data_IF_577969733923
#
_entry.id   IF_577969733923
#
_cell.length_a   1.000
_cell.length_b   1.000
_cell.length_c   1.000
_cell.angle_alpha   90.00
_cell.angle_beta   90.00
_cell.angle_gamma   90.00
#
_symmetry.space_group_name_H-M   'P 1'
#
loop_
_entity.id
_entity.type
_entity.pdbx_description
1 polymer ?
#
# COMPACT_ATOMS: atom_id res chain seq x y z
N UNK A 1 -11.27 -20.77 6.54
CA UNK A 1 -12.27 -19.65 6.69
C UNK A 1 -13.38 -19.94 6.74
N UNK A 2 -14.16 -21.14 7.26
CA UNK A 2 -15.69 -21.26 6.91
C UNK A 2 -16.10 -22.07 7.83
N UNK A 3 -15.85 -21.92 9.21
CA UNK A 3 -16.71 -22.51 9.85
C UNK A 3 -17.22 -21.27 11.35
N UNK A 4 -17.27 -20.15 10.68
CA UNK A 4 -17.78 -18.91 11.49
C UNK A 4 -19.10 -18.53 10.58
N UNK A 5 -19.42 -19.18 9.84
CA UNK A 5 -21.00 -18.78 9.14
C UNK A 5 -22.09 -19.79 9.36
N UNK A 6 -22.03 -21.02 9.80
CA UNK A 6 -22.83 -21.68 10.25
C UNK A 6 -23.75 -21.35 11.36
N UNK A 7 -23.12 -20.41 12.76
CA UNK A 7 -23.79 -20.19 14.07
C UNK A 7 -24.76 -19.21 14.09
N UNK A 8 -24.97 -18.48 12.39
CA UNK A 8 -26.22 -17.37 12.56
C UNK A 8 -27.14 -17.63 12.06
N UNK A 9 -27.82 -19.33 11.62
CA UNK A 9 -28.59 -19.47 10.76
C UNK A 9 -29.48 -20.43 11.84
N UNK A 10 -29.33 -20.04 12.81
CA UNK A 10 -31.09 -20.60 13.76
C UNK A 10 -31.59 -19.55 14.88
N UNK A 11 -32.31 -18.58 14.10
CA UNK A 11 -33.37 -17.84 15.04
C UNK A 11 -34.47 -18.05 14.06
N UNK A 12 -35.15 -18.87 13.74
CA UNK A 12 -36.29 -19.14 12.79
C UNK A 12 -37.49 -19.05 14.09
N UNK A 13 -37.60 -17.63 13.94
CA UNK A 13 -38.69 -16.71 14.98
C UNK A 13 -40.05 -17.43 13.95
N UNK A 14 -40.59 -18.77 14.59
CA UNK A 14 -41.63 -19.26 14.21
C UNK A 14 -43.14 -18.35 14.45
N UNK A 15 -43.28 -17.90 12.81
CA UNK A 15 -44.85 -17.03 12.61
C UNK A 15 -45.68 -18.09 12.79
N UNK A 16 -46.35 -18.28 14.19
CA UNK A 16 -47.84 -19.48 13.77
C UNK A 16 -48.24 -19.33 12.67
N UNK A 17 -48.69 -20.17 11.93
CA UNK A 17 -49.30 -20.09 10.83
C UNK A 17 -50.63 -19.79 11.19
N UNK A 18 -51.89 -19.52 10.44
CA UNK A 18 -53.49 -19.07 10.81
C UNK A 18 -54.08 -20.70 10.84
N UNK A 19 -53.65 -21.29 10.30
CA UNK A 19 -53.88 -22.63 10.98
C UNK A 19 -53.95 -23.55 11.99
N UNK A 20 -52.90 -23.47 12.56
CA UNK A 20 -52.08 -23.06 13.81
C UNK A 20 -53.08 -22.74 14.73
N UNK A 21 -53.55 -21.29 14.58
CA UNK A 21 -54.32 -20.54 15.24
C UNK A 21 -55.63 -20.92 15.32
N UNK A 22 -56.44 -21.74 14.13
CA UNK A 22 -57.36 -22.22 14.45
C UNK A 22 -57.85 -23.69 15.05
N UNK A 23 -56.46 -24.70 14.22
CA UNK A 23 -56.73 -25.81 15.59
C UNK A 23 -56.61 -25.31 16.94
N UNK A 24 -55.56 -24.72 17.63
CA UNK A 24 -55.58 -23.92 18.59
C UNK A 24 -57.06 -23.67 19.28
N UNK A 25 -57.86 -23.26 18.61
CA UNK A 25 -59.06 -22.38 18.63
C UNK A 25 -60.11 -23.65 19.08
N UNK A 26 -59.94 -24.57 18.26
CA UNK A 26 -60.74 -25.58 17.83
C UNK A 26 -60.64 -26.54 18.98
N UNK A 27 -59.48 -27.21 19.23
CA UNK A 27 -58.98 -27.95 20.82
C UNK A 27 -59.61 -27.15 22.02
N UNK A 28 -59.29 -25.69 22.12
CA UNK A 28 -60.01 -24.84 22.91
C UNK A 28 -61.34 -24.57 23.49
N UNK A 29 -61.99 -25.17 22.35
CA UNK A 29 -63.63 -24.90 22.34
C UNK A 29 -64.16 -26.36 22.69
N UNK A 30 -62.90 -27.39 22.31
CA UNK A 30 -63.31 -28.53 22.60
C UNK A 30 -63.11 -29.14 23.97
N UNK A 31 -62.30 -28.56 24.66
CA UNK A 31 -62.06 -28.71 26.25
C UNK A 31 -63.18 -27.76 26.79
N UNK A 32 -63.63 -26.80 26.55
CA UNK A 32 -64.72 -26.06 26.93
C UNK A 32 -65.80 -26.27 27.36
N UNK A 33 -66.54 -27.20 26.18
CA UNK A 33 -67.31 -28.14 26.27
C UNK A 33 -67.70 -28.65 27.05
N UNK A 34 -66.18 -29.99 26.91
CA UNK A 34 -66.20 -31.00 27.77
C UNK A 34 -66.08 -30.46 29.54
N UNK A 35 -65.63 -29.47 29.61
CA UNK A 35 -65.44 -28.55 31.30
C UNK A 35 -67.08 -28.53 31.05
N UNK A 36 -68.09 -28.00 30.77
CA UNK A 36 -69.17 -27.06 30.75
C UNK A 36 -70.47 -28.44 30.67
N UNK A 37 -70.30 -29.77 30.29
CA UNK A 37 -71.15 -31.03 30.22
C UNK A 37 -70.38 -31.71 31.60
N UNK A 38 -69.22 -31.47 31.92
CA UNK A 38 -68.84 -32.33 33.65
C UNK A 38 -69.85 -31.12 34.26
N UNK A 39 -69.25 -29.84 34.28
CA UNK A 39 -69.87 -29.15 35.55
C UNK A 39 -71.65 -29.14 35.65
N UNK A 40 -72.33 -29.11 34.42
CA UNK A 40 -73.65 -29.31 34.87
C UNK A 40 -74.30 -31.23 35.26
N UNK A 41 -73.32 -32.21 35.48
CA UNK A 41 -73.37 -33.16 35.86
C UNK A 41 -73.26 -33.40 37.27
N UNK A 42 -72.09 -32.36 38.46
CA UNK A 42 -72.14 -32.44 39.30
C UNK A 42 -72.50 -30.69 39.79
N UNK A 43 -73.44 -30.08 39.28
CA UNK A 43 -73.72 -28.50 39.68
C UNK A 43 -74.54 -28.85 40.71
N UNK A 44 -75.49 -30.33 41.33
CA UNK A 44 -76.66 -29.91 42.55
C UNK A 44 -75.25 -30.49 43.57
N UNK A 45 -73.82 -30.65 43.87
CA UNK A 45 -73.19 -30.29 44.88
C UNK A 45 -72.65 -28.96 45.52
N UNK A 46 -73.14 -28.89 46.23
CA UNK A 46 -72.91 -27.44 46.94
C UNK A 46 -71.75 -27.39 47.23
N UNK A 47 -71.12 -28.65 47.71
CA UNK A 47 -69.31 -28.63 47.85
C UNK A 47 -68.38 -28.51 46.79
N UNK A 48 -69.10 -28.86 45.87
CA UNK A 48 -67.92 -28.47 44.86
C UNK A 48 -68.21 -27.38 44.32
N UNK A 49 -69.08 -26.85 44.06
CA UNK A 49 -69.29 -25.17 43.93
C UNK A 49 -68.16 -24.06 44.88
N UNK A 50 -68.42 -24.44 46.17
CA UNK A 50 -67.30 -23.93 46.94
C UNK A 50 -65.99 -24.34 46.71
N UNK A 51 -65.64 -25.02 46.21
CA UNK A 51 -63.91 -25.51 45.92
C UNK A 51 -63.80 -25.29 44.36
N UNK A 52 -64.30 -24.91 43.70
CA UNK A 52 -64.34 -24.30 42.04
C UNK A 52 -64.03 -22.78 42.46
N UNK A 53 -65.19 -22.04 43.29
CA UNK A 53 -65.29 -20.99 43.34
C UNK A 53 -63.65 -20.20 44.16
N UNK A 54 -63.48 -20.86 45.02
CA UNK A 54 -62.30 -20.83 45.95
C UNK A 54 -61.09 -20.88 44.85
N UNK A 55 -60.78 -22.02 44.11
CA UNK A 55 -59.54 -22.57 43.65
C UNK A 55 -59.62 -20.94 42.03
N UNK A 56 -60.97 -20.98 41.64
CA UNK A 56 -61.10 -19.23 40.74
C UNK A 56 -60.28 -17.99 40.93
N UNK A 57 -60.81 -17.90 42.43
CA UNK A 57 -59.81 -16.89 42.76
C UNK A 57 -58.55 -16.85 43.49
N UNK A 58 -57.92 -18.24 44.02
CA UNK A 58 -56.15 -18.61 43.86
C UNK A 58 -56.25 -18.35 42.44
N UNK A 59 -56.69 -19.11 41.49
CA UNK A 59 -55.87 -19.02 39.78
C UNK A 59 -55.74 -17.15 39.57
N UNK A 60 -56.78 -16.69 39.57
CA UNK A 60 -56.97 -15.28 39.51
C UNK A 60 -55.73 -14.26 40.21
N UNK A 61 -55.13 -14.61 41.44
CA UNK A 61 -54.15 -13.58 42.55
C UNK A 61 -53.14 -14.28 41.33
N UNK A 62 -52.99 -15.65 40.93
CA UNK A 62 -52.01 -15.96 40.84
C UNK A 62 -51.52 -15.55 39.20
N UNK A 63 -52.52 -15.69 38.68
CA UNK A 63 -52.45 -14.94 37.26
C UNK A 63 -52.16 -13.38 37.15
N UNK A 64 -52.85 -12.41 38.21
CA UNK A 64 -52.13 -11.59 38.34
C UNK A 64 -50.56 -11.57 38.79
N UNK A 65 -50.37 -12.24 39.65
CA UNK A 65 -48.83 -12.58 39.99
C UNK A 65 -47.91 -12.98 38.45
N UNK A 66 -48.09 -13.38 37.58
CA UNK A 66 -47.39 -14.08 37.14
C UNK A 66 -47.32 -12.70 35.67
N UNK A 67 -48.48 -11.77 35.92
CA UNK A 67 -48.12 -10.71 34.71
C UNK A 67 -47.66 -9.75 35.10
N UNK A 68 -47.75 -9.18 36.47
CA UNK A 68 -46.50 -8.35 36.99
C UNK A 68 -45.17 -9.25 36.93
N UNK A 69 -44.84 -10.05 37.25
CA UNK A 69 -43.47 -10.70 36.80
C UNK A 69 -42.92 -10.73 35.25
N UNK A 70 -44.27 -10.92 34.17
CA UNK A 70 -43.47 -10.85 33.32
C UNK A 70 -43.22 -9.45 32.60
N UNK A 71 -44.48 -8.43 33.28
CA UNK A 71 -43.61 -7.16 33.02
C UNK A 71 -42.34 -6.30 33.45
N UNK A 72 -42.20 -6.89 34.49
CA UNK A 72 -40.40 -6.94 35.47
C UNK A 72 -39.87 -7.18 34.53
N UNK A 73 -39.80 -8.61 33.58
CA UNK A 73 -38.94 -8.96 32.65
C UNK A 73 -38.64 -8.57 31.04
N UNK A 74 -40.22 -7.78 31.10
CA UNK A 74 -40.34 -7.04 29.24
C UNK A 74 -39.46 -5.46 30.08
N UNK A 75 -39.54 -4.96 31.24
CA UNK A 75 -38.73 -3.87 31.13
C UNK A 75 -37.67 -3.94 31.41
N UNK A 76 -37.07 -5.16 31.89
CA UNK A 76 -35.25 -5.17 31.92
C UNK A 76 -35.28 -5.65 30.20
N UNK A 77 -35.76 -5.94 29.65
CA UNK A 77 -35.25 -6.37 27.84
C UNK A 77 -35.67 -5.24 27.30
N UNK A 78 -36.31 -4.23 27.77
CA UNK A 78 -36.55 -2.70 26.79
C UNK A 78 -35.73 -1.86 27.29
N UNK A 79 -35.04 -1.96 28.52
CA UNK A 79 -34.40 -1.14 28.43
C UNK A 79 -33.10 -1.51 28.02
N UNK A 80 -32.33 -2.69 27.95
CA UNK A 80 -31.67 -3.05 27.48
C UNK A 80 -31.59 -2.68 26.00
N UNK A 81 -32.38 -2.71 25.12
CA UNK A 81 -32.58 -2.29 23.56
C UNK A 81 -32.70 -0.76 23.74
N UNK A 82 -33.42 -0.32 24.30
CA UNK A 82 -33.14 1.14 24.27
C UNK A 82 -31.55 1.96 24.46
N UNK A 83 -30.93 0.69 25.36
CA UNK A 83 -29.37 1.12 25.19
C UNK A 83 -28.39 0.94 24.40
N UNK A 84 -28.74 -0.32 23.78
CA UNK A 84 -28.07 -0.70 22.70
C UNK A 84 -28.60 0.09 21.11
N UNK A 85 -30.15 0.45 21.60
CA UNK A 85 -30.12 1.61 20.39
C UNK A 85 -29.82 3.07 20.20
N UNK A 86 -29.02 3.43 21.20
CA UNK A 86 -28.92 4.59 22.07
C UNK A 86 -26.91 4.83 21.44
N UNK A 87 -26.63 3.43 21.47
CA UNK A 87 -25.33 3.32 20.85
C UNK A 87 -25.26 3.19 19.44
N UNK A 88 -25.66 2.58 18.93
CA UNK A 88 -26.52 2.05 17.27
C UNK A 88 -26.15 3.57 16.87
N UNK A 89 -27.47 4.73 17.55
CA UNK A 89 -27.53 6.34 16.88
C UNK A 89 -26.34 7.04 17.27
N UNK A 90 -25.24 7.09 17.93
CA UNK A 90 -24.21 7.40 18.30
C UNK A 90 -22.82 7.14 17.20
N UNK A 91 -22.73 5.53 17.01
CA UNK A 91 -22.10 5.38 15.80
C UNK A 91 -22.33 5.98 13.95
N UNK A 92 -24.22 6.16 14.40
CA UNK A 92 -24.35 6.41 13.13
C UNK A 92 -24.08 7.87 13.08
N UNK A 93 -24.14 9.10 14.42
CA UNK A 93 -23.65 10.47 14.22
C UNK A 93 -21.96 10.31 14.39
N UNK A 94 -21.65 9.37 14.43
CA UNK A 94 -19.62 9.46 14.53
C UNK A 94 -19.32 9.28 13.03
N UNK A 95 -20.30 8.07 12.35
CA UNK A 95 -20.51 8.17 10.69
C UNK A 95 -20.58 9.40 10.40
N UNK A 96 -21.75 10.23 10.62
CA UNK A 96 -22.17 10.95 9.75
C UNK A 96 -21.14 12.60 9.82
N UNK A 97 -20.38 12.64 11.20
CA UNK A 97 -19.20 13.33 11.02
C UNK A 97 -18.16 12.73 10.17
N UNK A 98 -17.58 11.64 10.06
CA UNK A 98 -16.25 11.36 8.85
C UNK A 98 -16.98 11.71 7.94
N UNK A 99 -18.06 11.30 7.40
CA UNK A 99 -18.56 11.42 6.05
C UNK A 99 -18.48 13.55 5.79
N UNK A 100 -19.04 13.81 6.61
CA UNK A 100 -18.55 15.23 6.46
C UNK A 100 -17.42 15.59 6.84
N UNK A 101 -17.05 15.45 7.54
CA UNK A 101 -15.17 15.65 6.93
C UNK A 101 -14.53 15.28 5.63
N UNK A 102 -14.59 13.85 5.18
CA UNK A 102 -14.56 13.79 3.76
C UNK A 102 -15.04 14.14 2.76
N UNK A 103 -16.17 14.87 3.10
CA UNK A 103 -16.82 15.74 1.99
C UNK A 103 -15.98 17.10 1.48
N UNK A 104 -15.97 17.79 3.15
CA UNK A 104 -14.62 19.13 2.99
C UNK A 104 -13.08 18.57 2.81
N UNK A 105 -12.18 17.23 2.43
CA UNK A 105 -11.49 16.64 1.89
C UNK A 105 -11.30 16.82 0.57
N UNK A 106 -12.87 16.48 0.04
CA UNK A 106 -13.29 16.23 -0.97
C UNK A 106 -12.87 17.34 -1.75
N UNK A 107 -13.64 18.86 -1.09
CA UNK A 107 -13.68 20.06 -1.52
C UNK A 107 -12.34 20.52 -1.77
N UNK A 108 -11.09 20.52 -1.08
CA UNK A 108 -9.99 20.97 -0.73
C UNK A 108 -9.20 20.17 -1.98
N UNK A 109 -8.99 19.17 -2.60
CA UNK A 109 -8.99 18.48 -3.81
C UNK A 109 -9.52 18.48 -4.71
N UNK A 110 -10.77 18.82 -4.86
CA UNK A 110 -11.28 19.38 -6.26
C UNK A 110 -10.84 20.99 -5.88
N UNK A 111 -10.13 21.79 -5.76
CA UNK A 111 -9.39 23.26 -5.67
C UNK A 111 -8.09 22.99 -5.76
N UNK A 112 -7.48 21.41 -5.28
CA UNK A 112 -5.50 21.12 -5.58
C UNK A 112 -6.48 20.57 -7.47
N UNK A 113 -7.31 19.88 -7.80
CA UNK A 113 -6.77 19.83 -9.64
C UNK A 113 -7.54 21.02 -10.36
N UNK A 114 -8.03 21.88 -9.59
CA UNK A 114 -8.42 23.25 -10.25
C UNK A 114 -6.97 23.98 -10.76
N UNK A 115 -6.09 23.84 -9.40
CA UNK A 115 -4.72 24.35 -9.32
C UNK A 115 -3.49 23.61 -10.30
N UNK A 116 -3.92 22.25 -9.99
CA UNK A 116 -2.86 21.57 -11.28
C UNK A 116 -3.51 21.82 -12.72
N UNK A 117 -4.79 21.95 -13.05
CA UNK A 117 -5.33 22.46 -14.66
C UNK A 117 -4.37 23.75 -14.62
N UNK A 118 -4.64 24.83 -13.61
CA UNK A 118 -3.61 25.92 -14.31
C UNK A 118 -2.30 25.82 -14.04
N UNK A 119 -1.73 24.99 -13.91
CA UNK A 119 -0.39 24.25 -13.68
C UNK A 119 0.03 24.10 -15.20
N UNK A 120 -1.27 23.20 -15.75
CA UNK A 120 -0.84 22.32 -16.60
C UNK A 120 -0.88 23.16 -18.41
N UNK A 121 -2.14 24.29 -17.65
CA UNK A 121 -2.07 25.42 -19.01
C UNK A 121 -0.71 26.63 -19.08
N UNK A 122 -0.34 26.69 -17.92
CA UNK A 122 1.05 27.56 -17.94
C UNK A 122 2.22 27.00 -18.31
N UNK A 123 2.29 25.39 -17.78
CA UNK A 123 3.25 24.87 -19.06
C UNK A 123 3.07 24.61 -20.16
N UNK A 124 1.80 24.48 -20.68
CA UNK A 124 1.65 24.41 -22.19
C UNK A 124 1.89 25.85 -22.46
N UNK A 125 2.07 27.16 -22.19
CA UNK A 125 2.30 28.12 -22.56
C UNK A 125 3.61 28.22 -22.64
N UNK A 126 4.61 27.63 -21.41
CA UNK A 126 5.98 27.43 -21.38
C UNK A 126 6.72 26.44 -22.37
N UNK A 127 6.10 25.63 -22.90
CA UNK A 127 6.33 24.55 -24.08
C UNK A 127 5.84 25.53 -25.29
N UNK A 128 5.17 25.75 -25.48
CA UNK A 128 5.03 26.79 -26.84
C UNK A 128 5.96 27.69 -26.94
N UNK A 129 6.02 28.95 -25.89
CA UNK A 129 7.37 29.58 -25.54
C UNK A 129 8.52 29.07 -26.29
N UNK A 130 8.94 27.82 -25.59
CA UNK A 130 10.35 27.15 -25.54
C UNK A 130 10.63 26.70 -27.05
N UNK A 131 9.53 26.57 -27.72
CA UNK A 131 9.02 25.80 -29.07
C UNK A 131 9.44 27.00 -29.75
N UNK A 132 9.57 28.65 -29.70
CA UNK A 132 9.71 29.82 -30.46
C UNK A 132 11.10 30.47 -30.25
N UNK A 133 11.37 29.84 -29.08
CA UNK A 133 12.84 30.21 -29.03
C UNK A 133 13.83 28.88 -29.46
N UNK A 134 13.42 27.49 -29.70
CA UNK A 134 14.18 26.79 -30.46
C UNK A 134 13.86 27.09 -32.09
N UNK A 135 13.11 27.34 -32.41
CA UNK A 135 13.07 27.57 -33.82
C UNK A 135 14.32 28.94 -34.14
N UNK A 136 13.75 29.66 -33.25
CA UNK A 136 14.86 30.85 -33.19
C UNK A 136 16.61 30.60 -33.37
N UNK A 137 16.78 29.67 -32.51
CA UNK A 137 18.30 28.70 -31.76
C UNK A 137 18.43 28.21 -33.49
N UNK A 138 17.58 27.14 -33.97
CA UNK A 138 17.47 26.24 -35.39
C UNK A 138 18.38 27.96 -36.57
N UNK A 139 17.44 28.71 -36.69
CA UNK A 139 17.67 29.75 -37.61
C UNK A 139 19.38 30.45 -37.21
N UNK A 140 19.52 30.78 -35.75
CA UNK A 140 20.51 31.03 -35.29
C UNK A 140 21.62 30.09 -36.21
N UNK A 141 21.78 28.83 -35.84
CA UNK A 141 22.65 27.29 -36.16
C UNK A 141 22.43 27.67 -37.35
N UNK A 142 21.78 27.77 -38.51
CA UNK A 142 21.66 27.41 -39.48
C UNK A 142 22.42 28.87 -40.77
N UNK A 143 22.44 29.87 -39.77
CA UNK A 143 23.54 31.25 -40.27
C UNK A 143 24.40 31.05 -40.28
N UNK A 144 24.68 30.38 -38.74
CA UNK A 144 26.10 29.98 -38.16
C UNK A 144 27.08 28.93 -39.02
N UNK A 145 26.27 28.08 -39.61
CA UNK A 145 26.52 26.81 -40.28
C UNK A 145 26.75 27.57 -42.04
N UNK A 146 26.51 28.10 -42.38
CA UNK A 146 26.34 29.14 -43.29
C UNK A 146 27.94 29.92 -43.67
N UNK A 147 28.15 30.42 -42.75
CA UNK A 147 28.82 31.44 -41.89
C UNK A 147 30.16 30.29 -42.02
N UNK A 148 29.77 29.28 -41.13
CA UNK A 148 31.22 28.30 -40.82
C UNK A 148 31.47 27.64 -42.05
N UNK A 149 30.64 27.54 -43.13
CA UNK A 149 30.57 26.71 -44.52
C UNK A 149 31.56 27.69 -45.52
N UNK A 150 31.48 29.05 -45.39
CA UNK A 150 32.24 30.41 -45.85
C UNK A 150 33.58 30.38 -45.25
N UNK A 151 33.81 30.20 -44.45
CA UNK A 151 34.96 30.58 -43.05
C UNK A 151 35.95 29.31 -43.38
N UNK A 152 35.08 27.92 -43.91
CA UNK A 152 35.77 26.58 -44.12
C UNK A 152 36.23 26.81 -45.36
N UNK A 153 35.56 27.81 -46.66
CA UNK A 153 36.46 28.00 -48.20
C UNK A 153 37.57 28.98 -47.97
N UNK A 154 37.30 30.21 -46.41
CA UNK A 154 38.50 30.42 -46.26
C UNK A 154 40.05 30.19 -45.64
N UNK A 155 39.73 29.15 -44.60
CA UNK A 155 40.20 28.35 -43.91
C UNK A 155 40.89 27.28 -45.24
N UNK A 156 40.32 26.61 -46.07
CA UNK A 156 41.17 26.00 -47.12
C UNK A 156 42.02 26.05 -47.85
N UNK A 157 42.00 27.61 -48.16
CA UNK A 157 43.62 28.49 -48.91
C UNK A 157 44.49 28.59 -47.80
N UNK A 158 44.30 28.40 -46.54
CA UNK A 158 45.10 29.07 -45.40
C UNK A 158 45.73 27.57 -44.68
N UNK A 159 44.98 26.34 -44.55
CA UNK A 159 45.83 24.85 -44.20
C UNK A 159 46.11 23.79 -45.21
N UNK A 160 46.94 24.27 -45.88
CA UNK A 160 47.91 23.05 -46.76
C UNK A 160 48.85 23.08 -45.13
N UNK A 161 49.13 21.79 -44.77
CA UNK A 161 49.93 21.62 -43.65
C UNK A 161 49.37 21.64 -42.44
N UNK A 162 48.31 20.91 -41.60
CA UNK A 162 48.85 20.21 -40.59
C UNK A 162 48.57 18.29 -40.64
N UNK A 163 48.97 17.47 -39.88
CA UNK A 163 48.74 16.54 -40.01
C UNK A 163 47.16 15.95 -39.08
N UNK A 164 45.78 15.04 -39.45
CA UNK A 164 45.01 14.71 -38.56
C UNK A 164 45.63 13.82 -36.79
N UNK A 165 44.92 14.48 -36.00
CA UNK A 165 45.07 13.81 -34.76
C UNK A 165 43.70 12.57 -34.86
N UNK A 166 43.89 11.45 -34.12
CA UNK A 166 42.92 10.12 -34.46
C UNK A 166 42.06 9.99 -33.41
N UNK A 167 40.88 9.76 -33.97
CA UNK A 167 39.83 9.34 -33.14
C UNK A 167 39.75 7.95 -32.10
N UNK A 168 40.33 8.71 -30.74
CA UNK A 168 40.47 7.95 -29.52
C UNK A 168 39.27 7.23 -29.27
N UNK A 169 39.40 5.86 -29.39
CA UNK A 169 38.28 4.97 -28.63
C UNK A 169 37.91 5.55 -27.11
N UNK A 170 36.82 5.95 -26.68
CA UNK A 170 36.83 6.17 -25.13
C UNK A 170 37.10 4.57 -24.76
N UNK A 171 37.69 4.26 -24.18
CA UNK A 171 38.06 2.67 -23.03
C UNK A 171 36.62 2.67 -22.17
N UNK A 172 35.78 1.92 -22.21
CA UNK A 172 35.29 1.30 -21.17
C UNK A 172 35.25 1.89 -19.85
N UNK A 173 36.95 1.81 -19.46
CA UNK A 173 37.16 2.53 -18.06
C UNK A 173 36.86 3.61 -18.08
N UNK A 174 36.97 4.44 -19.21
CA UNK A 174 36.38 5.88 -18.63
C UNK A 174 35.21 6.05 -18.36
N UNK A 175 34.32 5.33 -19.21
CA UNK A 175 32.92 5.21 -19.23
C UNK A 175 32.26 4.98 -17.87
N UNK A 176 32.93 3.76 -17.37
CA UNK A 176 32.53 3.25 -16.13
C UNK A 176 33.03 4.42 -15.06
N UNK A 177 34.57 5.09 -15.33
CA UNK A 177 34.45 6.31 -13.90
C UNK A 177 33.90 7.30 -13.85
N UNK A 178 33.19 7.46 -15.20
CA UNK A 178 32.01 8.64 -15.66
C UNK A 178 30.95 8.30 -15.05
N UNK A 179 30.45 7.07 -14.95
CA UNK A 179 29.06 6.30 -14.81
C UNK A 179 29.42 6.62 -12.96
N UNK A 180 30.15 5.97 -12.01
CA UNK A 180 30.32 5.18 -10.85
C UNK A 180 30.98 5.88 -10.36
N UNK A 181 31.53 7.35 -10.80
CA UNK A 181 32.04 8.44 -10.05
C UNK A 181 31.91 9.63 -10.10
N UNK A 182 31.46 10.42 -10.94
CA UNK A 182 31.10 11.49 -11.38
C UNK A 182 29.36 11.71 -10.87
N UNK A 183 28.76 11.20 -10.62
CA UNK A 183 27.39 11.69 -10.49
C UNK A 183 26.83 11.77 -8.71
N UNK A 184 27.45 10.90 -8.03
CA UNK A 184 26.71 10.80 -6.01
C UNK A 184 27.57 10.34 -5.15
N UNK A 185 26.99 10.12 -3.90
CA UNK A 185 27.33 9.46 -3.16
C UNK A 185 27.02 7.99 -3.26
N UNK A 186 25.62 7.95 -4.19
CA UNK A 186 25.05 6.80 -4.17
C UNK A 186 25.49 6.13 -5.41
N UNK A 187 25.95 6.85 -6.20
CA UNK A 187 27.27 5.80 -7.33
C UNK A 187 28.70 5.27 -6.49
N UNK A 188 29.02 5.86 -5.78
CA UNK A 188 30.60 5.26 -4.87
C UNK A 188 29.69 4.19 -4.31
N UNK A 189 28.33 3.87 -3.31
CA UNK A 189 28.28 3.27 -2.65
C UNK A 189 27.84 1.93 -3.40
N UNK A 190 27.55 2.20 -5.02
CA UNK A 190 26.92 1.32 -5.54
C UNK A 190 27.97 0.39 -6.23
N UNK A 191 28.96 1.16 -6.31
CA UNK A 191 29.99 0.17 -6.73
C UNK A 191 30.79 -0.24 -5.58
N UNK A 192 31.20 0.08 -4.37
CA UNK A 192 31.50 -0.73 -3.28
C UNK A 192 30.23 -2.11 -3.20
N UNK A 193 29.06 -1.83 -3.39
CA UNK A 193 27.81 -3.10 -3.40
C UNK A 193 28.50 -4.10 -4.06
N UNK A 194 28.74 -3.53 -5.59
CA UNK A 194 28.70 -4.68 -6.68
C UNK A 194 30.15 -4.93 -6.47
N UNK A 195 31.27 -5.01 -6.08
CA UNK A 195 32.19 -5.39 -5.58
C UNK A 195 32.61 -6.59 -4.71
N UNK A 196 31.23 -5.82 -3.48
CA UNK A 196 31.10 -7.00 -2.58
C UNK A 196 30.00 -8.13 -2.95
N UNK A 197 28.99 -7.84 -3.99
CA UNK A 197 27.87 -8.81 -4.34
C UNK A 197 29.36 -9.62 -5.66
N UNK A 198 30.61 -9.24 -6.28
CA UNK A 198 31.44 -10.17 -7.26
C UNK A 198 32.07 -11.15 -6.16
N UNK A 199 32.32 -11.01 -5.06
CA UNK A 199 32.98 -12.15 -3.70
C UNK A 199 32.20 -13.29 -3.15
N UNK A 200 30.14 -12.88 -3.59
CA UNK A 200 29.34 -14.08 -3.15
C UNK A 200 29.55 -15.15 -4.12
N UNK A 201 29.48 -16.45 -3.42
CA UNK A 201 29.57 -17.62 -4.04
C UNK A 201 28.17 -17.82 -4.70
N UNK A 202 28.86 -17.88 -5.95
CA UNK A 202 27.58 -17.85 -7.36
C UNK A 202 26.45 -18.67 -6.78
N UNK A 203 26.68 -19.82 -5.71
CA UNK A 203 25.09 -20.19 -5.53
C UNK A 203 24.52 -19.39 -4.61
N UNK A 204 24.85 -18.64 -3.94
CA UNK A 204 24.24 -18.18 -3.02
C UNK A 204 24.07 -16.24 -3.47
N UNK A 205 24.32 -16.24 -4.46
CA UNK A 205 23.81 -14.76 -4.96
C UNK A 205 22.68 -14.17 -4.96
N UNK A 206 22.03 -13.33 -4.51
CA UNK A 206 20.92 -12.76 -4.24
C UNK A 206 20.43 -12.43 -5.72
N UNK A 207 18.84 -12.26 -5.81
CA UNK A 207 18.60 -11.77 -7.35
C UNK A 207 18.94 -10.34 -7.37
N UNK A 208 18.69 -9.78 -8.64
CA UNK A 208 19.24 -8.23 -8.69
C UNK A 208 17.71 -7.80 -7.60
N UNK A 209 16.53 -7.53 -8.24
CA UNK A 209 15.89 -7.09 -6.93
C UNK A 209 16.45 -7.08 -5.46
N UNK A 210 16.95 -8.58 -5.03
CA UNK A 210 17.40 -8.24 -3.67
C UNK A 210 17.97 -7.96 -3.64
N UNK A 211 19.25 -7.95 -3.89
CA UNK A 211 20.62 -6.89 -4.22
C UNK A 211 20.32 -5.55 -4.16
N UNK A 212 19.24 -5.06 -4.73
CA UNK A 212 19.19 -3.62 -4.55
C UNK A 212 18.19 -3.01 -3.51
N UNK A 213 17.32 -3.91 -3.12
CA UNK A 213 16.76 -3.48 -1.95
C UNK A 213 16.95 -4.03 -0.20
N UNK A 214 17.81 -4.78 -0.49
CA UNK A 214 18.13 -5.41 0.88
C UNK A 214 20.23 -5.39 1.24
N UNK A 215 20.49 -5.38 0.36
CA UNK A 215 21.95 -4.87 0.39
C UNK A 215 22.10 -3.31 0.04
N UNK A 216 21.67 -2.71 -1.01
CA UNK A 216 22.03 -1.13 -1.13
C UNK A 216 20.97 -0.33 -0.21
N UNK A 217 19.72 -0.29 -0.76
CA UNK A 217 19.22 0.73 -0.31
C UNK A 217 18.43 0.72 0.95
N UNK A 218 18.75 -0.50 2.15
CA UNK A 218 18.68 -0.70 3.13
C UNK A 218 19.89 -0.41 3.81
N UNK A 219 21.13 -0.80 3.50
CA UNK A 219 22.47 -0.23 4.03
C UNK A 219 22.79 1.62 3.83
N UNK A 220 22.05 2.25 2.51
CA UNK A 220 21.59 3.66 2.44
C UNK A 220 20.83 3.92 3.72
N UNK A 221 19.78 3.80 3.78
CA UNK A 221 18.81 3.89 4.65
C UNK A 221 19.15 3.47 6.30
N UNK A 222 20.17 3.19 6.38
CA UNK A 222 20.65 2.95 7.84
C UNK A 222 21.52 4.08 7.89
N UNK A 223 22.41 3.83 7.17
CA UNK A 223 23.44 5.31 7.56
C UNK A 223 23.03 6.61 6.78
N UNK A 224 21.48 7.07 6.65
CA UNK A 224 20.95 8.23 6.60
C UNK A 224 20.32 8.48 7.89
N UNK A 225 20.15 7.27 8.70
CA UNK A 225 19.53 7.87 10.08
C UNK A 225 20.20 8.13 10.91
N UNK A 226 21.98 7.79 10.38
CA UNK A 226 22.97 8.31 11.46
C UNK A 226 23.52 9.71 11.11
N UNK A 227 22.96 10.34 9.72
CA UNK A 227 23.47 11.78 9.68
C UNK A 227 22.37 12.95 9.75
N UNK A 228 20.99 12.53 9.85
CA UNK A 228 20.04 13.17 10.61
C UNK A 228 18.59 12.54 10.91
N UNK A 229 18.74 11.98 12.18
CA UNK A 229 17.75 11.42 12.56
C UNK A 229 15.85 11.86 12.19
N UNK A 230 16.08 13.52 11.86
CA UNK A 230 14.56 14.18 11.82
C UNK A 230 14.52 13.59 10.25
N UNK A 231 15.17 13.60 9.26
CA UNK A 231 15.19 12.94 7.92
C UNK A 231 14.47 11.52 7.93
N UNK A 232 13.19 11.59 7.61
CA UNK A 232 12.47 10.33 6.92
C UNK A 232 12.98 10.22 5.50
N UNK A 233 14.12 9.89 4.72
CA UNK A 233 14.38 9.28 3.76
C UNK A 233 13.81 8.13 3.80
N UNK A 234 12.76 8.14 2.77
CA UNK A 234 11.95 6.88 2.02
C UNK A 234 12.88 6.40 1.57
N UNK A 235 12.47 4.49 1.82
CA UNK A 235 13.47 3.50 1.44
C UNK A 235 13.60 3.45 -0.32
N UNK A 236 11.85 3.31 -0.92
CA UNK A 236 11.77 3.34 -2.21
C UNK A 236 12.50 4.98 -2.96
N UNK A 237 12.64 6.19 -2.13
CA UNK A 237 14.12 6.88 -3.31
C UNK A 237 15.48 6.32 -3.54
N UNK A 238 15.48 5.76 -2.72
CA UNK A 238 16.92 4.94 -2.53
C UNK A 238 16.78 4.13 -3.48
N UNK A 239 15.74 3.24 -3.41
CA UNK A 239 15.45 2.02 -4.41
C UNK A 239 15.58 2.37 -5.84
N UNK A 240 14.98 3.59 -5.69
CA UNK A 240 15.06 4.34 -7.41
C UNK A 240 16.25 4.78 -7.94
N UNK A 241 16.66 5.39 -6.65
CA UNK A 241 18.46 6.19 -7.19
C UNK A 241 18.97 4.59 -7.90
N UNK A 242 19.22 3.96 -6.57
CA UNK A 242 20.04 2.39 -7.11
C UNK A 242 19.37 1.86 -8.66
N UNK A 243 18.37 1.94 -9.17
CA UNK A 243 17.51 1.21 -9.75
C UNK A 243 18.53 1.73 -11.13
N UNK A 244 17.99 3.47 -11.24
CA UNK A 244 18.56 4.50 -12.17
C UNK A 244 20.17 4.19 -12.65
N UNK A 245 20.70 3.89 -11.64
CA UNK A 245 22.17 3.86 -11.81
C UNK A 245 22.73 2.16 -12.14
N UNK A 246 22.08 1.43 -11.75
CA UNK A 246 21.92 0.12 -12.35
C UNK A 246 21.35 -0.06 -13.23
N UNK A 247 20.25 0.44 -14.50
CA UNK A 247 19.41 0.63 -15.72
C UNK A 247 21.02 1.44 -16.39
N UNK A 248 21.44 2.54 -16.59
CA UNK A 248 22.26 3.36 -17.52
C UNK A 248 23.49 1.58 -17.54
N UNK A 249 24.09 1.65 -16.26
CA UNK A 249 24.98 -0.11 -16.36
C UNK A 249 25.37 -0.69 -17.03
N UNK A 250 23.30 -1.26 -17.20
CA UNK A 250 22.49 -2.37 -17.99
C UNK A 250 22.60 -2.22 -19.09
N UNK A 251 22.28 -0.88 -19.11
CA UNK A 251 22.32 -0.46 -20.93
C UNK A 251 23.23 0.24 -21.74
N UNK A 252 24.75 0.11 -21.06
CA UNK A 252 26.17 -0.44 -21.26
C UNK A 252 26.68 -1.08 -21.38
N UNK A 253 26.05 -2.53 -20.79
CA UNK A 253 26.47 -3.89 -21.31
C UNK A 253 27.18 -4.34 -20.25
N UNK A 254 27.22 -3.38 -18.87
CA UNK A 254 28.31 -3.87 -18.01
C UNK A 254 27.51 -4.52 -16.44
N UNK A 255 26.14 -4.77 -16.91
CA UNK A 255 25.12 -6.20 -16.24
C UNK A 255 24.44 -6.68 -16.83
N UNK A 256 24.50 -8.10 -16.52
CA UNK A 256 23.63 -8.60 -17.39
C UNK A 256 22.47 -9.29 -16.99
N UNK A 257 21.25 -9.42 -17.04
CA UNK A 257 20.25 -9.90 -16.50
C UNK A 257 20.21 -11.78 -17.39
N UNK A 258 20.66 -12.18 -16.22
CA UNK A 258 19.86 -13.91 -16.60
C UNK A 258 18.89 -13.81 -16.60
N UNK A 259 17.99 -14.87 -17.43
CA UNK A 259 16.98 -14.91 -17.45
C UNK A 259 16.31 -16.70 -16.97
N UNK A 260 16.35 -16.72 -15.63
CA UNK A 260 16.46 -18.45 -15.38
C UNK A 260 15.09 -18.37 -15.22
N UNK A 261 14.51 -19.58 -16.04
CA UNK A 261 13.23 -19.87 -15.91
C UNK A 261 11.80 -20.03 -14.56
N UNK A 262 11.76 -18.61 -14.47
CA UNK A 262 10.27 -18.54 -14.16
C UNK A 262 10.39 -17.53 -12.74
N UNK A 263 11.38 -17.55 -12.00
CA UNK A 263 11.48 -16.59 -10.66
C UNK A 263 12.97 -16.57 -10.28
N UNK A 264 13.41 -15.69 -10.06
CA UNK A 264 14.39 -15.25 -9.88
C UNK A 264 15.62 -14.78 -10.92
N UNK A 265 15.80 -13.52 -11.37
CA UNK A 265 16.85 -13.00 -12.31
C UNK A 265 18.26 -12.81 -11.09
N UNK A 266 19.28 -13.81 -11.37
CA UNK A 266 20.86 -13.40 -11.27
C UNK A 266 20.95 -12.97 -11.96
N UNK A 267 22.23 -11.95 -11.87
CA UNK A 267 22.62 -11.11 -12.87
C UNK A 267 24.31 -11.18 -12.70
N UNK A 268 25.08 -11.48 -13.82
CA UNK A 268 26.41 -11.49 -14.17
C UNK A 268 26.51 -10.11 -14.61
N UNK A 269 28.48 -9.58 -14.37
CA UNK A 269 28.64 -8.51 -14.46
C UNK A 269 29.91 -8.55 -15.19
N UNK A 270 30.00 -7.53 -16.25
CA UNK A 270 30.72 -7.77 -17.24
C UNK A 270 32.23 -7.37 -16.89
N UNK A 271 33.47 -8.08 -17.90
CA UNK A 271 34.67 -8.31 -17.24
C UNK A 271 35.52 -7.55 -17.18
N UNK A 272 35.24 -6.22 -17.82
CA UNK A 272 35.69 -4.87 -17.90
C UNK A 272 35.40 -4.37 -16.51
N UNK A 273 33.69 -4.53 -16.28
CA UNK A 273 33.40 -4.21 -14.72
C UNK A 273 34.25 -5.21 -13.46
N UNK A 274 34.44 -6.19 -13.81
CA UNK A 274 34.57 -6.67 -12.89
C UNK A 274 36.64 -6.26 -12.20
N UNK A 275 36.89 -6.00 -13.47
CA UNK A 275 38.34 -6.00 -13.22
C UNK A 275 38.83 -4.53 -12.92
N UNK A 276 37.33 -3.46 -13.02
CA UNK A 276 37.40 -2.00 -12.43
C UNK A 276 37.49 -1.71 -11.06
N UNK A 277 36.02 -2.44 -10.61
CA UNK A 277 35.33 -2.79 -9.43
C UNK A 277 36.32 -2.57 -8.04
N UNK A 278 37.59 -3.51 -7.76
CA UNK A 278 38.43 -3.56 -6.62
C UNK A 278 39.04 -2.13 -6.54
N UNK A 279 39.07 -1.51 -7.76
CA UNK A 279 40.05 -0.17 -7.68
C UNK A 279 38.89 1.28 -7.16
N UNK A 280 37.92 0.65 -7.79
CA UNK A 280 36.46 2.37 -6.98
C UNK A 280 36.19 1.74 -5.68
N UNK A 281 36.38 0.14 -4.92
CA UNK A 281 36.19 -0.38 -3.54
C UNK A 281 36.87 0.25 -3.07
N UNK A 282 38.61 0.22 -3.32
CA UNK A 282 39.54 0.77 -2.30
C UNK A 282 39.56 2.44 -2.34
N UNK A 283 38.78 2.93 -3.20
CA UNK A 283 39.26 4.26 -3.51
C UNK A 283 37.41 4.94 -2.92
N UNK A 284 36.64 4.17 -2.36
CA UNK A 284 35.22 4.50 -1.67
C UNK A 284 35.30 3.95 -0.27
N UNK A 285 36.63 2.92 -0.12
CA UNK A 285 36.86 2.86 1.06
C UNK A 285 37.69 4.08 1.72
N UNK A 286 38.39 4.52 1.08
CA UNK A 286 39.30 5.74 1.04
C UNK A 286 38.24 7.23 1.50
N UNK A 287 37.11 7.01 1.35
CA UNK A 287 36.49 8.46 1.49
C UNK A 287 35.94 8.85 2.55
N UNK A 288 36.09 10.00 3.52
CA UNK A 288 36.06 10.63 4.86
C UNK A 288 34.72 11.22 5.11
N UNK A 289 33.58 10.22 4.08
CA UNK A 289 32.29 11.10 3.72
C UNK A 289 31.86 9.91 5.12
N UNK A 290 31.08 9.82 6.10
CA UNK A 290 30.56 9.53 7.54
C UNK A 290 29.38 8.70 6.78
N UNK A 291 28.57 9.05 5.67
CA UNK A 291 27.27 8.87 5.29
C UNK A 291 27.94 7.22 4.22
N UNK A 292 28.97 7.34 3.48
CA UNK A 292 29.44 6.75 2.43
C UNK A 292 30.04 5.34 3.79
N UNK A 293 30.97 5.59 5.05
CA UNK A 293 31.77 4.90 5.85
C UNK A 293 30.58 3.99 6.70
N UNK A 294 29.23 4.36 7.09
CA UNK A 294 27.94 4.19 7.86
C UNK A 294 27.44 3.14 6.25
N UNK A 295 27.47 3.37 5.32
CA UNK A 295 26.82 2.58 4.02
C UNK A 295 27.72 1.17 4.14
N UNK A 296 29.19 1.30 3.86
CA UNK A 296 29.96 0.17 3.72
C UNK A 296 29.79 -0.71 4.94
N UNK A 297 29.82 -0.34 6.07
CA UNK A 297 29.46 -1.66 7.32
C UNK A 297 28.43 -1.80 7.11
N UNK A 298 27.24 -0.99 6.66
CA UNK A 298 26.05 -1.89 6.55
C UNK A 298 26.22 -2.90 5.35
N UNK A 299 26.87 -2.77 4.27
CA UNK A 299 27.08 -3.47 3.16
C UNK A 299 27.64 -4.63 3.53
N UNK A 300 29.07 -4.42 4.29
CA UNK A 300 29.63 -5.96 4.84
C UNK A 300 28.93 -6.51 5.69
N UNK A 301 27.92 -6.18 6.58
CA UNK A 301 27.53 -6.69 7.55
C UNK A 301 26.00 -7.77 6.64
N UNK A 302 25.28 -7.26 6.01
CA UNK A 302 24.57 -7.43 4.83
C UNK A 302 25.11 -9.32 3.96
N UNK A 303 26.08 -8.71 3.45
CA UNK A 303 27.03 -9.59 3.20
C UNK A 303 27.24 -11.23 3.46
N UNK A 304 27.72 -10.36 4.55
CA UNK A 304 28.43 -11.51 5.71
C UNK A 304 26.67 -12.23 5.97
N UNK A 305 25.57 -11.72 5.97
CA UNK A 305 24.43 -12.59 6.36
C UNK A 305 24.10 -13.55 5.28
N UNK A 306 24.67 -13.92 4.25
CA UNK A 306 24.36 -14.63 3.32
C UNK A 306 25.58 -16.08 2.72
#
# INVERSE_FOLDING_TARGET
MDSVSESFANNKKNRFSRREWLFLICILLMVEYWIFHVSIEFADSQSVLNYISFAGTISSIILAVVAIIYSFVQGDSQQAMSGILARELENLKDVAGDLSEYSSEFKTHLVRVDTITDKIEALDRGILASQGQLSSIQGVVTKMSEAQATMGLGIKSSIVNVPAAPAGQRTDNEMLRIILRRSTYEADIISYALNAYSGIDENKRPSYFIFISNIVASAMLEASKQKAPSVTSNLNGYIDSVHQICMVLRAADFIILENDKGMSKSFSLSRSLLESLPVFATEVRASDNPYVKASIAAIDESVAKI
#
